data_IF_027316716020
#
_entry.id   IF_027316716020
#
_cell.length_a   1.000
_cell.length_b   1.000
_cell.length_c   1.000
_cell.angle_alpha   90.00
_cell.angle_beta   90.00
_cell.angle_gamma   90.00
#
_symmetry.space_group_name_H-M   'P 1'
#
loop_
_entity.id
_entity.type
_entity.pdbx_description
1 polymer ?
#
# COMPACT_ATOMS: atom_id res chain seq x y z
N UNK A 1 0.37 15.19 8.29
CA UNK A 1 0.01 14.44 10.02
C UNK A 1 -0.73 15.92 10.66
N UNK A 2 -1.55 16.19 10.40
CA UNK A 2 -2.51 16.99 11.04
C UNK A 2 -2.95 16.77 12.53
N UNK A 3 -2.47 16.84 13.62
CA UNK A 3 -3.20 15.85 15.17
C UNK A 3 -4.40 17.36 15.42
N UNK A 4 -5.42 17.27 15.04
CA UNK A 4 -6.49 18.38 15.34
C UNK A 4 -6.68 17.90 16.77
N UNK A 5 -6.52 19.67 17.55
CA UNK A 5 -6.78 19.94 18.58
C UNK A 5 -8.22 19.80 18.77
N UNK A 6 -8.87 19.09 19.92
CA UNK A 6 -10.07 19.11 20.14
C UNK A 6 -10.67 20.78 20.46
N UNK A 7 -11.34 21.25 19.61
CA UNK A 7 -12.11 23.15 19.72
C UNK A 7 -12.55 22.43 20.99
N UNK A 8 -11.67 23.69 22.41
CA UNK A 8 -11.83 23.92 23.32
C UNK A 8 -13.28 24.55 23.22
N UNK A 9 -14.57 23.89 23.56
CA UNK A 9 -15.59 24.93 23.99
C UNK A 9 -15.58 25.92 25.07
N UNK A 10 -15.23 26.72 24.09
CA UNK A 10 -15.10 28.45 25.10
C UNK A 10 -16.68 28.53 25.67
N UNK A 11 -16.76 27.95 27.18
CA UNK A 11 -17.47 28.32 28.23
C UNK A 11 -17.46 29.77 28.57
N UNK A 12 -18.96 30.23 28.52
CA UNK A 12 -18.73 31.79 29.44
C UNK A 12 -18.28 31.23 30.73
N UNK A 13 -17.44 32.11 31.23
CA UNK A 13 -17.08 32.58 33.04
C UNK A 13 -18.13 32.04 34.04
N UNK A 14 -18.95 32.63 33.79
CA UNK A 14 -20.31 31.98 34.78
C UNK A 14 -21.11 30.51 34.23
N UNK A 15 -20.64 29.93 33.22
CA UNK A 15 -20.90 28.25 33.27
C UNK A 15 -19.32 27.44 33.72
N UNK A 16 -18.47 28.23 33.71
CA UNK A 16 -17.46 27.10 34.42
C UNK A 16 -17.33 27.16 35.90
N UNK A 17 -18.10 28.80 36.65
CA UNK A 17 -17.89 28.56 38.07
C UNK A 17 -19.42 27.76 38.27
N UNK A 18 -20.37 27.51 37.52
CA UNK A 18 -21.41 26.74 38.08
C UNK A 18 -21.24 25.26 38.26
N UNK A 19 -20.11 24.90 37.19
CA UNK A 19 -19.25 23.59 36.97
C UNK A 19 -18.80 23.28 38.03
N UNK A 20 -17.70 24.46 38.43
CA UNK A 20 -16.61 24.41 39.63
C UNK A 20 -17.88 24.11 41.17
N UNK A 21 -18.80 25.07 41.02
CA UNK A 21 -19.82 24.91 42.23
C UNK A 21 -20.25 23.45 42.63
N UNK A 22 -20.25 22.99 41.57
CA UNK A 22 -21.34 21.46 41.04
C UNK A 22 -20.16 20.47 41.45
N UNK A 23 -19.26 20.19 41.30
CA UNK A 23 -17.93 19.77 41.53
C UNK A 23 -17.50 19.79 43.18
N UNK A 24 -17.41 20.67 43.55
CA UNK A 24 -17.46 21.13 44.96
C UNK A 24 -18.87 20.39 45.44
N UNK A 25 -19.92 21.05 45.47
CA UNK A 25 -21.23 20.04 45.75
C UNK A 25 -21.00 18.59 45.99
N UNK A 26 -20.54 17.75 45.00
CA UNK A 26 -20.23 16.53 44.54
C UNK A 26 -19.15 15.87 45.91
N UNK A 27 -18.60 16.63 45.85
CA UNK A 27 -17.55 16.12 46.90
C UNK A 27 -17.82 16.13 48.30
N UNK A 28 -18.16 17.47 48.92
CA UNK A 28 -19.68 17.75 49.98
C UNK A 28 -20.49 16.56 50.40
N UNK A 29 -21.06 16.12 49.19
CA UNK A 29 -22.06 14.80 49.69
C UNK A 29 -21.46 14.12 49.67
N UNK A 30 -20.51 13.38 48.84
CA UNK A 30 -19.54 12.19 49.83
C UNK A 30 -18.53 12.51 51.14
N UNK A 31 -17.87 13.97 51.69
CA UNK A 31 -17.78 14.21 52.94
C UNK A 31 -19.03 13.85 53.80
N UNK A 32 -20.54 13.90 53.59
CA UNK A 32 -21.35 14.54 54.38
C UNK A 32 -21.65 12.13 54.01
N UNK A 33 -21.62 11.63 53.33
CA UNK A 33 -21.95 10.23 53.07
C UNK A 33 -20.92 9.53 54.24
N UNK A 34 -19.37 9.72 54.14
CA UNK A 34 -18.58 9.51 55.08
C UNK A 34 -18.91 9.40 56.52
N UNK A 35 -18.84 10.94 56.88
CA UNK A 35 -19.55 11.16 58.42
C UNK A 35 -20.80 10.37 58.75
N UNK A 36 -21.78 10.25 58.09
CA UNK A 36 -22.94 9.76 58.03
C UNK A 36 -22.89 8.51 58.32
N UNK A 37 -22.06 7.71 57.77
CA UNK A 37 -21.37 6.22 58.18
C UNK A 37 -21.01 6.16 59.43
N UNK A 38 -19.94 6.64 59.10
CA UNK A 38 -18.73 6.80 60.90
C UNK A 38 -19.81 7.25 61.98
N UNK A 39 -20.67 8.17 61.67
CA UNK A 39 -21.50 8.15 63.06
C UNK A 39 -22.70 7.17 63.47
N UNK A 40 -22.94 6.61 62.14
CA UNK A 40 -24.03 5.27 62.67
C UNK A 40 -23.53 4.72 62.88
N UNK A 41 -22.15 4.05 63.06
CA UNK A 41 -21.05 3.16 63.58
C UNK A 41 -21.24 3.62 64.61
N UNK A 42 -20.51 5.04 65.56
CA UNK A 42 -20.61 4.95 66.88
C UNK A 42 -21.38 5.08 67.67
N UNK A 43 -22.36 4.91 66.63
CA UNK A 43 -23.75 4.53 67.87
C UNK A 43 -24.03 2.94 68.07
N UNK A 44 -23.63 2.08 67.48
CA UNK A 44 -23.22 0.71 67.27
C UNK A 44 -22.51 -0.09 67.94
N UNK A 45 -21.10 0.61 68.69
CA UNK A 45 -19.71 0.51 68.84
C UNK A 45 -19.77 -0.48 70.08
N UNK A 46 -21.08 -0.70 70.55
CA UNK A 46 -20.97 -1.84 71.90
C UNK A 46 -21.10 -3.21 71.73
N UNK A 47 -20.85 -3.50 70.56
CA UNK A 47 -20.96 -5.20 70.20
C UNK A 47 -20.06 -5.72 68.98
N UNK A 48 -18.81 -5.74 69.57
CA UNK A 48 -17.46 -7.06 69.35
C UNK A 48 -16.79 -6.92 68.02
N UNK A 49 -15.50 -7.43 67.83
CA UNK A 49 -14.62 -7.93 67.03
C UNK A 49 -13.99 -6.95 65.98
N UNK A 50 -13.17 -6.52 66.21
CA UNK A 50 -12.40 -5.62 65.65
C UNK A 50 -11.39 -6.35 63.92
N UNK A 51 -11.70 -7.45 63.49
CA UNK A 51 -11.54 -8.49 62.38
C UNK A 51 -12.25 -8.01 61.39
N UNK A 52 -13.32 -9.09 61.88
CA UNK A 52 -14.96 -9.10 61.01
C UNK A 52 -15.65 -8.16 60.37
N UNK A 53 -15.01 -7.05 61.18
CA UNK A 53 -15.98 -5.57 61.53
C UNK A 53 -14.95 -4.82 59.90
N UNK A 54 -13.62 -4.98 59.63
CA UNK A 54 -13.07 -4.28 58.91
C UNK A 54 -13.83 -4.78 57.55
N UNK A 55 -13.46 -5.60 57.13
CA UNK A 55 -14.04 -6.28 55.94
C UNK A 55 -15.72 -5.46 55.58
N UNK A 56 -16.58 -5.82 56.68
CA UNK A 56 -17.67 -5.36 56.52
C UNK A 56 -17.79 -4.29 55.91
N UNK A 57 -16.74 -3.16 56.96
CA UNK A 57 -17.01 -1.41 56.62
C UNK A 57 -16.20 -1.57 55.50
N UNK A 58 -15.53 -2.31 54.47
CA UNK A 58 -14.74 -1.96 52.98
C UNK A 58 -16.23 -2.47 52.62
N UNK A 59 -16.90 -3.31 52.74
CA UNK A 59 -18.23 -3.21 51.72
C UNK A 59 -18.92 -2.65 52.00
N UNK A 60 -19.66 -2.40 52.97
CA UNK A 60 -20.24 -1.10 53.47
C UNK A 60 -20.25 -0.12 53.01
N UNK A 61 -18.70 0.55 53.19
CA UNK A 61 -18.13 1.92 52.03
C UNK A 61 -18.33 1.57 50.57
N UNK A 62 -18.13 0.49 49.91
CA UNK A 62 -18.00 0.56 48.66
C UNK A 62 -19.76 0.45 48.34
N UNK A 63 -20.38 -0.25 49.02
CA UNK A 63 -21.78 -0.40 48.81
C UNK A 63 -22.23 1.05 48.40
N UNK A 64 -22.46 2.11 49.63
CA UNK A 64 -22.45 3.38 49.72
C UNK A 64 -22.20 4.20 48.27
N UNK A 65 -20.48 3.85 47.71
CA UNK A 65 -20.11 4.68 46.98
C UNK A 65 -20.81 4.14 45.75
N UNK A 66 -20.91 2.71 45.70
CA UNK A 66 -21.63 2.21 44.25
C UNK A 66 -22.93 2.85 44.10
N UNK A 67 -23.82 3.18 45.38
CA UNK A 67 -25.10 3.69 45.24
C UNK A 67 -25.44 5.10 44.91
N UNK A 68 -24.19 5.86 45.69
CA UNK A 68 -23.87 7.66 44.98
C UNK A 68 -23.86 7.10 43.42
N UNK A 69 -23.07 6.54 43.12
CA UNK A 69 -22.42 6.19 41.53
C UNK A 69 -23.58 6.52 40.50
N UNK A 70 -23.99 5.43 41.20
CA UNK A 70 -25.49 5.13 40.42
C UNK A 70 -26.45 6.06 40.62
N UNK A 71 -26.71 6.85 41.89
CA UNK A 71 -27.70 7.93 41.52
C UNK A 71 -27.65 8.69 40.98
N UNK A 72 -25.95 9.39 41.25
CA UNK A 72 -25.50 10.52 39.78
C UNK A 72 -25.33 9.85 38.48
N UNK A 73 -25.54 8.97 38.21
CA UNK A 73 -25.64 8.80 36.72
C UNK A 73 -27.35 8.41 36.33
N UNK A 74 -27.80 8.02 37.69
CA UNK A 74 -29.67 8.25 37.31
C UNK A 74 -29.94 9.75 37.47
N UNK A 75 -29.08 10.66 38.13
CA UNK A 75 -29.89 12.15 37.87
C UNK A 75 -29.53 12.83 36.48
N UNK A 76 -27.92 12.18 36.05
CA UNK A 76 -27.46 12.83 34.97
C UNK A 76 -27.90 12.47 33.67
N UNK A 77 -28.61 10.96 33.95
CA UNK A 77 -29.50 10.64 32.74
C UNK A 77 -30.76 11.20 32.55
N UNK A 78 -30.98 11.23 33.69
CA UNK A 78 -32.95 12.34 33.32
C UNK A 78 -32.39 13.51 33.04
N UNK A 79 -31.32 14.10 33.59
CA UNK A 79 -31.16 15.51 33.10
C UNK A 79 -31.28 15.95 31.71
N UNK A 80 -30.10 14.97 31.34
CA UNK A 80 -29.92 14.52 29.12
C UNK A 80 -30.94 14.27 28.96
N UNK A 81 -31.33 13.66 29.04
CA UNK A 81 -32.25 12.11 28.50
C UNK A 81 -33.46 13.07 28.53
N UNK A 82 -34.00 13.23 29.66
CA UNK A 82 -35.89 14.09 29.50
C UNK A 82 -36.01 15.48 28.81
N UNK A 83 -35.44 16.35 28.83
CA UNK A 83 -35.29 17.60 28.38
C UNK A 83 -34.54 16.85 26.34
N UNK A 84 -34.28 16.46 26.51
CA UNK A 84 -34.30 16.02 24.49
C UNK A 84 -35.45 15.22 23.94
N UNK A 85 -36.09 14.51 24.95
CA UNK A 85 -37.16 13.48 24.58
C UNK A 85 -38.10 14.76 24.24
N UNK A 86 -38.67 15.63 25.66
CA UNK A 86 -39.68 16.82 25.38
C UNK A 86 -39.53 17.69 24.31
N UNK A 87 -38.14 18.07 24.14
CA UNK A 87 -37.48 18.76 23.67
C UNK A 87 -38.24 18.42 21.83
N UNK A 88 -37.77 17.34 21.44
CA UNK A 88 -37.86 17.00 20.21
C UNK A 88 -38.96 16.37 20.08
N UNK A 89 -40.42 15.93 20.89
CA UNK A 89 -41.53 15.34 20.65
C UNK A 89 -42.27 16.26 21.37
N UNK A 90 -41.91 17.59 21.36
CA UNK A 90 -42.88 18.61 21.85
C UNK A 90 -44.21 18.67 22.60
N UNK A 91 -43.87 18.06 23.80
CA UNK A 91 -44.55 17.30 24.91
C UNK A 91 -45.28 18.91 25.30
N UNK A 92 -46.93 18.39 25.51
CA UNK A 92 -47.77 19.00 25.59
C UNK A 92 -47.42 19.75 27.00
N UNK A 93 -46.37 19.39 28.26
CA UNK A 93 -45.89 19.80 29.30
C UNK A 93 -44.44 20.78 29.06
N UNK A 94 -44.08 21.27 27.79
CA UNK A 94 -42.64 20.94 27.46
C UNK A 94 -42.31 22.59 28.48
N UNK A 95 -41.65 22.62 28.97
CA UNK A 95 -41.22 23.93 29.73
C UNK A 95 -40.71 25.11 28.66
N UNK A 96 -40.85 26.04 29.05
CA UNK A 96 -39.81 27.47 28.37
C UNK A 96 -38.91 27.12 27.86
N UNK A 97 -37.61 26.61 29.02
CA UNK A 97 -36.17 26.38 28.38
C UNK A 97 -36.25 25.30 27.49
N UNK A 98 -36.97 23.93 27.49
CA UNK A 98 -36.91 22.76 26.35
C UNK A 98 -37.84 23.36 25.54
N UNK A 99 -38.14 24.26 25.00
CA UNK A 99 -38.48 25.09 23.76
C UNK A 99 -37.77 25.92 23.51
N UNK A 100 -36.80 26.60 23.98
CA UNK A 100 -35.69 27.69 23.83
C UNK A 100 -34.42 27.10 23.21
N UNK A 101 -34.14 25.30 23.75
CA UNK A 101 -33.15 24.67 23.11
C UNK A 101 -33.53 23.78 21.65
N UNK A 102 -34.68 23.59 21.66
CA UNK A 102 -35.34 23.01 20.65
C UNK A 102 -34.40 23.45 19.42
N UNK A 103 -34.28 24.55 18.80
CA UNK A 103 -33.77 25.30 17.26
C UNK A 103 -32.15 24.80 17.94
N UNK A 104 -31.59 24.41 18.82
CA UNK A 104 -29.99 24.31 19.15
C UNK A 104 -29.58 22.56 18.50
N UNK A 105 -30.68 22.12 19.32
CA UNK A 105 -30.82 20.71 19.12
C UNK A 105 -31.07 20.17 17.51
N UNK A 106 -31.66 20.90 17.11
CA UNK A 106 -32.18 20.83 15.34
C UNK A 106 -30.79 20.99 15.00
N UNK A 107 -29.93 22.45 14.83
CA UNK A 107 -28.46 22.93 14.79
C UNK A 107 -27.80 21.79 14.36
N UNK A 108 -27.52 21.21 15.87
CA UNK A 108 -27.09 20.26 16.49
C UNK A 108 -26.75 18.82 15.54
N UNK A 109 -28.27 18.29 15.50
CA UNK A 109 -28.47 17.09 14.78
C UNK A 109 -28.39 17.55 12.66
N UNK A 110 -28.45 18.51 12.34
CA UNK A 110 -27.91 19.14 10.91
C UNK A 110 -26.50 19.48 10.99
N UNK A 111 -25.78 19.47 11.78
CA UNK A 111 -24.34 19.88 11.78
C UNK A 111 -23.52 18.39 11.66
N UNK A 112 -24.19 17.35 12.97
CA UNK A 112 -23.63 15.52 12.93
C UNK A 112 -24.25 15.03 11.99
N UNK A 113 -25.33 15.02 10.97
CA UNK A 113 -26.00 14.85 10.15
C UNK A 113 -25.05 15.10 8.87
N UNK A 114 -24.58 16.32 8.69
CA UNK A 114 -23.76 16.82 7.58
C UNK A 114 -22.26 16.00 7.59
N UNK A 115 -21.54 16.25 9.25
CA UNK A 115 -20.56 15.98 8.81
C UNK A 115 -20.51 13.98 8.91
N UNK A 116 -21.54 13.62 9.67
CA UNK A 116 -21.44 11.98 8.90
C UNK A 116 -21.57 12.48 7.89
N UNK A 117 -22.19 12.56 6.40
CA UNK A 117 -22.18 12.75 5.11
C UNK A 117 -20.71 12.85 4.63
N UNK A 118 -20.16 14.20 5.43
CA UNK A 118 -18.32 14.28 5.07
C UNK A 118 -17.67 13.05 5.37
N UNK A 119 -18.02 12.51 6.13
CA UNK A 119 -17.03 11.55 7.00
C UNK A 119 -17.51 10.10 5.64
N UNK A 120 -18.25 9.47 5.52
CA UNK A 120 -18.80 8.86 4.04
C UNK A 120 -18.18 9.11 2.90
N UNK A 121 -18.24 10.43 2.61
CA UNK A 121 -17.74 11.18 1.61
C UNK A 121 -16.06 10.99 1.01
N UNK A 122 -15.67 11.62 2.63
CA UNK A 122 -14.08 11.04 2.47
C UNK A 122 -13.38 9.35 2.25
N UNK A 123 -14.46 9.00 3.27
CA UNK A 123 -14.66 7.75 3.10
C UNK A 123 -14.17 6.47 1.75
N UNK A 124 -15.46 7.34 1.00
CA UNK A 124 -15.76 6.80 -0.71
C UNK A 124 -14.41 7.22 -1.26
N UNK A 125 -13.95 8.48 -1.33
CA UNK A 125 -13.02 8.96 -1.94
C UNK A 125 -11.67 8.78 -1.47
N UNK A 126 -11.62 8.19 -0.46
CA UNK A 126 -9.98 7.01 0.37
C UNK A 126 -10.25 5.89 -0.08
N UNK A 127 -11.25 5.37 0.01
CA UNK A 127 -11.80 3.92 -1.19
C UNK A 127 -10.96 3.94 -2.38
N UNK A 128 -11.48 4.89 -3.11
CA UNK A 128 -11.65 5.59 -4.35
C UNK A 128 -10.22 5.58 -4.64
N UNK A 129 -8.83 6.26 -4.12
CA UNK A 129 -7.42 6.64 -3.91
C UNK A 129 -6.45 5.35 -3.90
N UNK A 130 -7.35 4.02 -2.56
CA UNK A 130 -6.35 2.98 -2.79
C UNK A 130 -6.95 2.05 -3.81
N UNK A 131 -8.14 1.86 -4.28
CA UNK A 131 -8.38 1.38 -5.97
C UNK A 131 -7.07 1.72 -6.85
N UNK A 132 -7.39 3.04 -7.14
CA UNK A 132 -6.39 3.45 -8.10
C UNK A 132 -5.08 3.70 -7.73
N UNK A 133 -4.22 3.33 -6.38
CA UNK A 133 -3.26 3.26 -6.07
C UNK A 133 -2.73 1.30 -6.49
N UNK A 134 -3.91 0.34 -6.30
CA UNK A 134 -3.45 -0.91 -6.63
C UNK A 134 -3.53 -1.06 -8.13
N UNK A 135 -4.79 -0.07 -8.94
CA UNK A 135 -4.30 -0.27 -10.48
C UNK A 135 -2.79 0.41 -10.95
N UNK A 136 -2.55 1.47 -10.46
CA UNK A 136 -1.24 1.50 -10.57
C UNK A 136 0.11 0.98 -10.34
N UNK A 137 -0.10 0.06 -9.34
CA UNK A 137 0.86 -0.57 -9.12
C UNK A 137 1.13 -1.95 -10.05
N UNK A 138 -0.20 -2.30 -10.10
CA UNK A 138 -0.58 -3.43 -11.50
C UNK A 138 -0.25 -3.02 -12.48
N UNK A 139 -0.70 -1.51 -13.22
CA UNK A 139 0.04 -0.93 -14.51
C UNK A 139 1.55 -1.08 -14.50
N UNK A 140 2.27 -0.48 -13.84
CA UNK A 140 3.57 -0.16 -13.67
C UNK A 140 3.58 -1.60 -13.81
N UNK A 141 3.36 -2.63 -12.76
CA UNK A 141 4.19 -4.07 -13.13
C UNK A 141 4.05 -4.44 -15.14
N UNK A 142 3.01 -4.55 -15.37
CA UNK A 142 3.06 -4.38 -16.72
C UNK A 142 3.79 -4.15 -17.59
N UNK A 143 3.61 -2.60 -17.27
CA UNK A 143 4.76 -1.90 -17.97
C UNK A 143 6.36 -2.35 -18.26
N UNK A 144 6.56 -2.50 -16.90
CA UNK A 144 7.81 -2.92 -16.54
C UNK A 144 8.43 -4.42 -17.24
N UNK A 145 6.99 -5.14 -17.07
CA UNK A 145 7.11 -6.92 -18.14
C UNK A 145 7.28 -6.54 -19.60
N UNK A 146 6.02 -5.23 -20.26
CA UNK A 146 6.08 -5.38 -21.39
C UNK A 146 7.34 -4.33 -21.97
N UNK A 147 8.06 -3.72 -21.13
CA UNK A 147 9.25 -3.04 -21.51
C UNK A 147 10.64 -4.30 -21.67
N UNK A 148 10.45 -5.25 -20.69
CA UNK A 148 11.34 -6.18 -20.82
C UNK A 148 11.32 -7.17 -22.06
N UNK A 149 10.04 -7.32 -22.32
CA UNK A 149 9.76 -8.42 -23.53
C UNK A 149 10.04 -7.72 -24.93
N UNK A 150 9.92 -6.04 -25.16
CA UNK A 150 10.50 -5.20 -26.12
C UNK A 150 12.06 -5.74 -26.07
N UNK A 151 11.92 -5.30 -25.04
CA UNK A 151 14.16 -5.53 -25.00
C UNK A 151 14.51 -6.40 -25.73
N UNK A 152 13.97 -7.64 -25.12
CA UNK A 152 14.40 -8.88 -25.18
C UNK A 152 13.84 -8.90 -27.13
N UNK A 153 12.80 -8.57 -27.39
CA UNK A 153 12.50 -8.68 -29.13
C UNK A 153 13.89 -7.87 -30.02
N UNK A 154 13.95 -6.77 -29.54
CA UNK A 154 14.70 -5.61 -29.81
C UNK A 154 16.31 -6.23 -30.05
N UNK A 155 16.74 -7.03 -28.71
CA UNK A 155 17.88 -7.69 -29.30
C UNK A 155 18.10 -9.08 -29.90
N UNK A 156 17.11 -9.84 -29.94
CA UNK A 156 16.49 -10.64 -31.24
C UNK A 156 16.47 -10.25 -32.26
N UNK A 157 16.13 -9.15 -32.60
CA UNK A 157 15.76 -8.76 -34.09
C UNK A 157 17.60 -8.20 -34.59
N UNK A 158 18.45 -7.99 -33.43
CA UNK A 158 19.29 -7.09 -33.88
C UNK A 158 20.65 -8.11 -33.93
N UNK A 159 20.31 -9.62 -33.20
CA UNK A 159 21.08 -10.53 -33.39
C UNK A 159 20.71 -10.88 -34.61
N UNK A 160 19.76 -11.06 -34.94
CA UNK A 160 19.04 -11.76 -36.73
C UNK A 160 19.87 -10.88 -37.61
N UNK A 161 19.86 -9.76 -37.25
CA UNK A 161 20.18 -9.07 -38.26
C UNK A 161 22.22 -9.40 -38.23
N UNK A 162 22.74 -9.07 -37.60
CA UNK A 162 23.93 -9.26 -37.68
C UNK A 162 24.39 -11.13 -38.13
N UNK A 163 23.81 -11.78 -37.72
CA UNK A 163 23.34 -13.14 -38.54
C UNK A 163 23.64 -12.98 -39.77
N UNK A 164 22.12 -12.19 -40.39
CA UNK A 164 21.90 -12.58 -41.57
C UNK A 164 23.11 -11.95 -42.22
N UNK A 165 23.30 -10.59 -42.38
CA UNK A 165 25.01 -9.60 -42.07
C UNK A 165 26.45 -10.96 -42.74
N UNK A 166 26.45 -11.61 -41.69
CA UNK A 166 27.67 -12.36 -41.20
C UNK A 166 27.38 -13.76 -42.53
N UNK A 167 26.34 -14.37 -42.54
CA UNK A 167 25.98 -14.53 -43.75
C UNK A 167 26.16 -14.24 -45.10
N UNK A 168 25.77 -13.59 -45.84
CA UNK A 168 26.23 -12.42 -46.84
C UNK A 168 27.22 -12.24 -47.29
N UNK A 169 28.08 -12.05 -46.02
CA UNK A 169 30.12 -11.95 -45.64
C UNK A 169 30.73 -12.59 -46.27
N UNK A 170 30.20 -14.19 -45.53
CA UNK A 170 30.46 -15.69 -45.96
C UNK A 170 30.35 -15.65 -47.39
N UNK A 171 28.90 -15.97 -47.68
CA UNK A 171 28.56 -16.20 -49.13
C UNK A 171 29.76 -15.52 -50.03
N UNK A 172 29.53 -14.14 -50.02
CA UNK A 172 30.48 -13.63 -50.92
C UNK A 172 32.21 -13.67 -50.88
N UNK A 173 32.53 -13.92 -49.57
CA UNK A 173 33.91 -14.02 -49.96
C UNK A 173 34.32 -15.85 -50.13
N UNK A 174 33.70 -16.77 -50.29
CA UNK A 174 33.13 -18.33 -50.94
C UNK A 174 33.36 -17.83 -52.09
N UNK A 175 32.29 -17.17 -53.08
CA UNK A 175 32.22 -16.73 -54.25
C UNK A 175 33.64 -15.79 -54.84
N UNK A 176 33.96 -14.88 -54.18
CA UNK A 176 35.25 -14.85 -54.75
C UNK A 176 36.48 -15.73 -54.45
N UNK A 177 36.56 -16.45 -53.37
CA UNK A 177 37.51 -17.63 -53.33
C UNK A 177 37.26 -18.67 -54.52
N UNK A 178 35.76 -18.64 -55.00
CA UNK A 178 35.82 -19.98 -56.18
C UNK A 178 36.51 -18.87 -57.36
N UNK A 179 35.92 -17.91 -57.55
CA UNK A 179 36.26 -17.03 -59.09
C UNK A 179 37.85 -17.12 -58.96
N UNK A 180 38.59 -16.76 -57.84
CA UNK A 180 40.02 -17.07 -57.85
C UNK A 180 40.75 -18.24 -57.92
N UNK A 181 40.26 -19.35 -57.14
CA UNK A 181 40.06 -20.61 -57.73
C UNK A 181 40.19 -21.32 -59.09
N UNK A 182 39.16 -20.50 -59.71
CA UNK A 182 39.07 -20.87 -61.26
C UNK A 182 39.99 -20.16 -62.06
N UNK A 183 40.28 -18.82 -61.80
CA UNK A 183 41.21 -18.36 -62.55
C UNK A 183 42.42 -18.73 -62.32
N UNK A 184 43.16 -19.26 -61.23
CA UNK A 184 44.44 -20.52 -60.59
C UNK A 184 44.10 -21.84 -61.91
N UNK A 185 43.59 -22.42 -61.49
CA UNK A 185 42.92 -23.39 -62.33
C UNK A 185 43.01 -23.30 -64.12
N UNK A 186 42.53 -21.88 -64.61
CA UNK A 186 42.63 -21.60 -65.49
C UNK A 186 44.45 -21.33 -65.94
N UNK A 187 45.03 -20.65 -65.07
CA UNK A 187 46.52 -20.44 -65.39
C UNK A 187 46.87 -21.57 -65.47
N UNK A 188 47.06 -22.55 -64.69
CA UNK A 188 47.60 -23.94 -64.57
C UNK A 188 47.44 -24.86 -65.29
N UNK A 189 46.02 -25.04 -65.99
CA UNK A 189 45.86 -25.56 -67.54
C UNK A 189 46.36 -25.11 -68.53
N UNK A 190 47.11 -23.46 -68.30
CA UNK A 190 47.32 -22.99 -69.73
C UNK A 190 48.73 -23.24 -69.73
N UNK A 191 49.65 -22.94 -68.14
CA UNK A 191 51.38 -23.27 -67.92
C UNK A 191 51.26 -24.61 -68.39
N UNK A 192 50.30 -25.62 -67.94
CA UNK A 192 50.73 -27.03 -68.39
C UNK A 192 50.39 -27.70 -69.89
N UNK A 193 49.47 -26.89 -70.33
CA UNK A 193 49.41 -27.00 -71.67
C UNK A 193 50.46 -26.73 -72.63
N UNK A 194 50.99 -25.52 -72.26
CA UNK A 194 51.84 -24.63 -72.98
C UNK A 194 53.56 -25.68 -72.76
N UNK A 195 53.60 -26.01 -71.29
CA UNK A 195 55.00 -27.17 -70.65
C UNK A 195 54.96 -28.54 -71.98
N UNK A 196 53.76 -29.28 -71.53
CA UNK A 196 53.53 -30.20 -72.66
C UNK A 196 53.55 -29.99 -74.19
N UNK A 197 53.05 -29.28 -74.73
CA UNK A 197 53.41 -28.55 -75.94
C UNK A 197 54.77 -28.20 -76.46
N UNK A 198 55.62 -27.64 -75.72
CA UNK A 198 56.95 -27.35 -75.43
C UNK A 198 58.17 -28.56 -75.65
N UNK A 199 57.50 -29.68 -74.89
CA UNK A 199 58.21 -30.41 -74.75
C UNK A 199 58.04 -31.96 -75.33
N UNK A 200 57.04 -31.61 -75.79
CA UNK A 200 56.66 -32.99 -77.30
C UNK A 200 57.42 -32.37 -78.21
N UNK A 201 56.84 -31.06 -78.38
CA UNK A 201 57.47 -30.38 -79.97
C UNK A 201 59.05 -30.42 -80.37
N UNK A 202 59.95 -30.24 -78.84
CA UNK A 202 61.27 -30.12 -79.03
C UNK A 202 61.93 -31.49 -79.30
N UNK A 203 61.29 -32.26 -79.71
CA UNK A 203 61.71 -33.50 -79.60
C UNK A 203 62.91 -34.86 -78.95
N UNK A 204 62.47 -34.47 -77.55
CA UNK A 204 63.47 -35.29 -76.20
C UNK A 204 62.28 -36.43 -76.45
N UNK A 205 63.15 -37.24 -76.05
CA UNK A 205 62.25 -39.01 -75.52
C UNK A 205 61.86 -38.62 -74.11
N UNK A 206 60.87 -37.60 -73.95
CA UNK A 206 59.86 -37.64 -72.76
C UNK A 206 59.46 -38.79 -72.33
N UNK A 207 59.06 -39.94 -72.93
CA UNK A 207 58.78 -41.16 -72.54
C UNK A 207 59.31 -42.11 -71.81
N UNK A 208 60.65 -41.55 -72.12
CA UNK A 208 61.82 -43.08 -70.99
C UNK A 208 61.77 -42.00 -69.77
N UNK A 209 62.01 -40.65 -69.50
CA UNK A 209 62.23 -40.45 -68.26
C UNK A 209 60.45 -39.61 -67.70
N UNK A 210 60.94 -39.85 -66.35
CA UNK A 210 59.84 -40.58 -65.38
C UNK A 210 59.10 -38.54 -65.16
N UNK A 211 60.20 -38.14 -64.55
CA UNK A 211 60.23 -36.24 -65.09
C UNK A 211 59.42 -35.91 -66.26
N UNK A 212 59.47 -36.04 -67.15
CA UNK A 212 59.00 -35.56 -67.86
C UNK A 212 58.06 -36.14 -68.75
N UNK A 213 57.58 -37.45 -68.34
CA UNK A 213 56.86 -38.07 -68.72
C UNK A 213 55.44 -37.37 -67.42
N UNK A 214 55.85 -36.95 -66.55
CA UNK A 214 54.96 -37.13 -65.39
C UNK A 214 54.29 -35.30 -65.81
N UNK A 215 55.27 -34.61 -66.26
CA UNK A 215 54.89 -33.20 -66.59
C UNK A 215 54.35 -33.26 -68.07
N UNK A 216 53.89 -33.87 -68.73
CA UNK A 216 53.65 -34.41 -70.32
C UNK A 216 52.26 -34.89 -69.92
N UNK A 217 51.54 -35.87 -68.90
CA UNK A 217 50.26 -36.45 -68.68
C UNK A 217 49.50 -35.62 -68.02
N UNK A 218 48.28 -35.50 -68.38
CA UNK A 218 47.48 -35.22 -67.05
C UNK A 218 47.47 -36.10 -66.55
N UNK A 219 47.11 -35.96 -65.06
CA UNK A 219 46.15 -36.31 -64.29
C UNK A 219 44.90 -36.42 -64.10
N UNK A 220 43.74 -36.84 -64.17
CA UNK A 220 42.90 -36.84 -64.43
C UNK A 220 42.24 -36.07 -62.63
N UNK A 221 41.85 -35.55 -62.27
CA UNK A 221 40.87 -34.81 -61.55
C UNK A 221 39.88 -36.19 -60.91
#
# INVERSE_FOLDING_TARGET
>A
MASSEPSSLILPEAEEDVLGLYDKLQQLQLELALLRSENAHASDDNTRLAGEGMDIIQMRILDASAALALRNSVVENVMIAQPILRAVHNATHASKIERDILPCIQQRDLAATKAAKQCLDVQEASDRLAQLELQIIQTSHRNVELAAEVLHLADRAQTNEAQTLDEIHLQSDVTQLDTEMRISRQRWRVVKGTASAVVTGSGIDWARDKQLRDMVLEIPD
#
